data_IF_191794485064
#
_entry.id   IF_191794485064
#
_cell.length_a   1.000
_cell.length_b   1.000
_cell.length_c   1.000
_cell.angle_alpha   90.00
_cell.angle_beta   90.00
_cell.angle_gamma   90.00
#
_symmetry.space_group_name_H-M   'P 1'
#
loop_
_entity.id
_entity.type
_entity.pdbx_description
1 polymer ?
#
# COMPACT_ATOMS: atom_id res chain seq x y z
N UNK A 1 24.50 48.27 15.29
CA UNK A 1 24.05 46.68 15.95
C UNK A 1 23.33 45.92 14.88
N UNK A 2 23.99 45.19 14.14
CA UNK A 2 23.06 44.27 12.92
C UNK A 2 22.05 43.30 13.11
N UNK A 3 20.98 43.84 13.16
CA UNK A 3 19.77 42.35 13.54
C UNK A 3 19.99 41.60 12.37
N UNK A 4 20.15 40.15 12.72
CA UNK A 4 20.50 39.02 12.16
C UNK A 4 19.07 38.60 11.71
N UNK A 5 18.46 38.55 10.92
CA UNK A 5 17.30 37.87 10.41
C UNK A 5 17.89 36.44 10.57
N UNK A 6 17.12 35.82 11.40
CA UNK A 6 17.26 34.56 11.33
C UNK A 6 16.11 33.48 10.10
N UNK A 7 16.87 33.58 9.17
CA UNK A 7 16.03 32.58 8.35
C UNK A 7 15.71 31.43 8.44
N UNK A 8 14.11 31.80 8.44
CA UNK A 8 13.60 30.05 8.60
C UNK A 8 13.63 29.21 7.87
N UNK A 9 14.74 27.95 8.16
CA UNK A 9 15.05 26.93 7.33
C UNK A 9 14.03 26.28 6.90
N UNK A 10 14.12 26.22 5.47
CA UNK A 10 12.88 25.78 4.82
C UNK A 10 12.77 24.30 5.27
N UNK A 11 10.85 23.90 5.63
CA UNK A 11 10.47 22.64 6.25
C UNK A 11 10.90 21.66 5.08
N UNK A 12 11.54 20.68 5.36
CA UNK A 12 11.98 19.54 4.05
C UNK A 12 10.38 19.05 4.42
N UNK A 13 9.75 18.83 3.47
CA UNK A 13 8.54 18.07 3.24
C UNK A 13 9.38 16.36 3.20
N UNK A 14 9.31 15.86 4.37
CA UNK A 14 9.37 14.39 4.79
C UNK A 14 8.95 13.72 3.48
N UNK A 15 9.43 12.58 2.85
CA UNK A 15 8.81 11.14 2.46
C UNK A 15 8.00 10.86 3.11
N UNK A 16 7.90 10.58 4.39
CA UNK A 16 7.01 9.52 5.23
C UNK A 16 5.78 10.70 5.78
N UNK A 17 4.88 10.10 6.15
CA UNK A 17 3.53 11.09 6.72
C UNK A 17 4.14 10.57 8.17
N UNK A 18 3.58 12.16 9.17
CA UNK A 18 3.69 11.61 10.59
C UNK A 18 3.42 10.12 11.14
N UNK A 19 1.98 9.81 10.56
CA UNK A 19 1.66 8.56 11.48
C UNK A 19 2.73 7.42 10.56
N UNK A 20 3.14 7.18 9.47
CA UNK A 20 4.30 6.17 9.16
C UNK A 20 5.57 6.05 9.57
N UNK A 21 6.20 7.54 10.63
CA UNK A 21 6.95 7.77 11.20
C UNK A 21 6.98 7.30 12.53
N UNK A 22 5.88 7.62 13.29
CA UNK A 22 5.58 7.68 14.68
C UNK A 22 5.15 5.36 14.50
N UNK A 23 4.86 5.61 13.56
CA UNK A 23 4.48 3.89 13.94
C UNK A 23 5.91 3.05 13.54
N UNK A 24 6.75 3.20 13.26
CA UNK A 24 7.96 2.96 12.30
C UNK A 24 8.74 2.69 14.12
N UNK A 25 9.08 4.19 14.83
CA UNK A 25 10.07 4.55 15.44
C UNK A 25 9.19 4.31 16.75
N UNK A 26 8.24 4.26 17.35
CA UNK A 26 7.22 4.25 18.09
C UNK A 26 6.51 3.00 18.96
N UNK A 27 6.22 2.89 19.42
CA UNK A 27 5.60 1.66 20.57
C UNK A 27 4.78 2.14 21.73
N UNK A 28 3.57 2.01 21.75
CA UNK A 28 3.03 1.98 23.55
C UNK A 28 4.18 1.55 24.40
N UNK A 29 4.54 2.60 25.99
CA UNK A 29 5.33 1.42 26.51
C UNK A 29 4.29 0.85 28.01
N UNK A 30 4.07 -0.53 27.94
CA UNK A 30 3.17 -1.25 28.62
C UNK A 30 3.95 -1.64 30.30
N UNK A 31 3.02 -1.69 31.25
CA UNK A 31 3.43 -2.53 32.10
C UNK A 31 3.77 -3.64 32.45
N UNK A 32 4.41 -3.32 33.75
CA UNK A 32 4.91 -5.36 33.57
C UNK A 32 3.61 -6.41 32.86
N UNK A 33 2.37 -6.00 33.77
CA UNK A 33 1.08 -6.67 33.47
C UNK A 33 0.79 -6.71 32.34
N UNK A 34 1.15 -5.30 31.12
CA UNK A 34 1.01 -4.99 29.92
C UNK A 34 -0.33 -3.90 29.78
N UNK A 35 -0.17 -3.68 30.88
CA UNK A 35 -1.39 -2.49 30.96
C UNK A 35 -1.24 -1.42 30.18
N UNK A 36 -2.06 -0.33 29.36
CA UNK A 36 -1.26 0.82 28.28
C UNK A 36 -0.97 2.14 29.91
N UNK A 37 -0.13 2.42 29.86
CA UNK A 37 0.34 3.72 30.42
C UNK A 37 0.03 4.98 29.87
N UNK A 38 -0.37 5.33 28.65
CA UNK A 38 -0.27 6.54 28.07
C UNK A 38 1.16 6.86 27.68
N UNK A 39 2.12 6.57 27.81
CA UNK A 39 3.25 6.62 27.23
C UNK A 39 3.76 5.72 26.23
N UNK A 40 4.92 6.42 25.59
CA UNK A 40 5.01 6.14 24.23
C UNK A 40 6.49 5.58 24.30
N UNK A 41 7.56 4.74 23.95
CA UNK A 41 8.65 4.85 24.01
C UNK A 41 9.34 4.65 22.29
N UNK A 42 10.44 5.31 22.54
CA UNK A 42 10.87 5.17 20.87
C UNK A 42 11.56 3.65 21.09
N UNK A 43 11.77 3.24 19.88
CA UNK A 43 12.40 1.99 19.79
C UNK A 43 13.58 1.86 19.31
N UNK A 44 14.41 3.27 18.97
CA UNK A 44 15.62 3.32 18.21
C UNK A 44 16.16 3.97 19.36
N UNK A 45 15.87 4.53 20.83
CA UNK A 45 16.47 4.75 21.73
C UNK A 45 16.17 5.09 23.12
N UNK A 46 14.93 4.19 23.12
CA UNK A 46 14.54 4.05 24.20
C UNK A 46 14.11 4.76 25.08
N UNK A 47 13.90 6.73 24.66
CA UNK A 47 13.55 7.70 25.36
C UNK A 47 11.77 7.47 25.36
N UNK A 48 11.38 7.25 25.99
CA UNK A 48 9.69 7.43 26.82
C UNK A 48 9.62 8.98 26.23
N UNK A 49 8.35 8.86 25.38
CA UNK A 49 7.26 10.49 25.55
C UNK A 49 6.17 10.20 26.25
N UNK A 50 5.00 11.29 26.47
CA UNK A 50 4.18 11.46 26.45
C UNK A 50 3.45 11.48 25.63
N UNK A 51 1.92 10.85 25.01
CA UNK A 51 1.09 11.37 24.05
C UNK A 51 0.24 12.07 24.72
N UNK A 52 -0.03 13.16 24.73
CA UNK A 52 -0.98 14.23 25.67
C UNK A 52 -2.43 13.92 24.20
N UNK A 53 -2.98 13.66 24.86
CA UNK A 53 -4.25 13.95 24.46
C UNK A 53 -4.35 15.21 23.46
N UNK A 54 -5.48 14.80 22.06
CA UNK A 54 -5.10 16.11 21.21
C UNK A 54 -4.12 16.56 20.61
N UNK A 55 -2.82 15.87 20.83
CA UNK A 55 -1.09 17.09 20.35
C UNK A 55 -1.34 16.37 18.72
N UNK A 56 -2.32 14.88 18.46
CA UNK A 56 -1.33 14.33 17.38
C UNK A 56 -0.07 13.73 17.48
N UNK A 57 0.54 13.25 15.98
CA UNK A 57 1.98 12.99 16.25
C UNK A 57 3.13 13.45 16.26
N UNK A 58 2.51 15.22 16.59
CA UNK A 58 3.79 16.12 16.23
C UNK A 58 4.82 16.18 17.17
N UNK A 59 4.63 15.46 18.49
CA UNK A 59 6.19 15.66 19.25
C UNK A 59 6.54 14.66 19.37
N UNK A 60 6.01 13.31 19.14
CA UNK A 60 6.73 12.00 18.25
C UNK A 60 7.56 12.14 17.06
N UNK A 61 6.99 12.78 16.17
CA UNK A 61 7.84 13.03 15.01
C UNK A 61 9.04 14.27 15.09
N UNK A 62 8.91 15.17 16.12
CA UNK A 62 9.67 16.41 16.28
C UNK A 62 10.95 15.03 16.67
N UNK A 63 10.92 14.27 18.21
CA UNK A 63 11.25 13.65 18.14
C UNK A 63 12.29 12.84 17.39
N UNK A 64 11.58 12.34 16.60
CA UNK A 64 12.61 11.64 15.71
C UNK A 64 13.20 12.54 14.43
N UNK A 65 12.80 13.64 14.30
CA UNK A 65 13.32 14.58 13.44
C UNK A 65 14.84 14.68 13.88
N UNK A 66 14.74 15.46 15.03
CA UNK A 66 15.83 15.73 15.81
C UNK A 66 16.85 15.08 16.54
N UNK A 67 16.29 13.47 17.07
CA UNK A 67 17.23 12.65 17.63
C UNK A 67 18.15 11.33 16.49
N UNK A 68 16.90 11.06 15.18
CA UNK A 68 17.56 9.85 14.10
C UNK A 68 17.05 10.96 12.92
N UNK A 69 18.43 11.46 12.57
CA UNK A 69 18.78 12.19 11.45
C UNK A 69 18.75 11.27 9.92
N UNK A 70 19.28 9.88 10.19
CA UNK A 70 18.70 9.30 9.03
C UNK A 70 17.62 8.81 9.46
N UNK A 71 16.52 8.81 9.55
CA UNK A 71 15.48 8.34 9.99
C UNK A 71 14.44 7.49 8.51
N UNK A 72 14.71 8.56 7.71
CA UNK A 72 14.35 8.28 6.31
C UNK A 72 14.77 7.26 5.49
N UNK A 73 16.00 7.24 5.55
CA UNK A 73 16.92 6.23 5.02
C UNK A 73 17.06 4.73 5.50
N UNK A 74 16.81 4.56 6.98
CA UNK A 74 16.09 3.44 7.54
C UNK A 74 15.06 3.00 7.77
N UNK A 75 13.99 4.18 7.51
CA UNK A 75 12.74 3.51 6.78
C UNK A 75 12.43 2.89 5.27
N UNK A 76 13.61 3.46 4.43
CA UNK A 76 13.30 3.45 3.21
C UNK A 76 14.09 1.66 3.06
N UNK A 77 14.96 1.66 3.90
CA UNK A 77 15.39 0.40 3.53
C UNK A 77 14.86 -0.72 4.26
N UNK A 78 14.18 -0.33 5.69
CA UNK A 78 13.09 -1.05 5.88
C UNK A 78 11.90 -1.90 5.03
N UNK A 79 11.68 -0.44 4.08
CA UNK A 79 10.52 -0.87 3.40
C UNK A 79 10.96 -2.14 2.16
N UNK A 80 12.30 -1.64 1.78
CA UNK A 80 12.62 -2.40 0.86
C UNK A 80 12.93 -4.30 1.30
N UNK A 81 13.07 -4.24 2.76
CA UNK A 81 13.43 -5.79 3.34
C UNK A 81 12.46 -6.26 4.27
N UNK A 82 10.93 -5.64 4.25
CA UNK A 82 10.07 -6.14 4.99
C UNK A 82 8.55 -6.42 3.73
N UNK A 83 8.82 -7.50 2.70
CA UNK A 83 8.06 -8.24 2.37
C UNK A 83 6.46 -8.45 2.84
N UNK A 84 7.24 -8.31 4.96
CA UNK A 84 5.77 -9.19 5.48
C UNK A 84 5.11 -8.08 5.66
N UNK A 85 5.31 -6.89 5.85
CA UNK A 85 3.91 -6.18 6.53
C UNK A 85 4.18 -4.57 5.63
N UNK A 86 3.81 -4.32 4.40
CA UNK A 86 3.41 -3.11 3.61
C UNK A 86 2.19 -1.94 4.48
N UNK A 87 1.55 -3.15 5.18
CA UNK A 87 0.50 -2.73 5.72
C UNK A 87 0.46 -0.89 6.72
N UNK A 88 1.75 -1.04 7.31
CA UNK A 88 1.99 0.57 7.85
C UNK A 88 2.43 1.89 6.43
N UNK A 89 3.01 1.34 5.69
CA UNK A 89 3.79 1.75 4.58
C UNK A 89 2.24 2.42 3.58
N UNK A 90 1.29 1.34 3.07
CA UNK A 90 0.71 2.00 2.16
C UNK A 90 -1.05 2.32 2.47
N UNK A 91 -1.53 3.35 1.85
CA UNK A 91 -2.49 3.67 2.38
C UNK A 91 -3.67 3.08 2.45
N UNK A 92 -4.65 3.13 3.58
CA UNK A 92 -5.87 2.10 3.60
C UNK A 92 -6.57 2.38 2.37
N UNK A 93 -6.90 3.12 1.46
CA UNK A 93 -7.83 2.99 0.58
C UNK A 93 -6.52 2.31 -0.51
N UNK A 94 -5.97 2.42 -0.67
CA UNK A 94 -4.79 1.11 -1.64
C UNK A 94 -5.44 0.20 -1.78
N UNK A 95 -5.00 -0.25 0.14
CA UNK A 95 -5.06 -1.63 0.89
C UNK A 95 -6.63 -2.43 0.71
N UNK A 96 -7.19 -1.05 0.43
CA UNK A 96 -8.98 -1.83 0.36
C UNK A 96 -8.81 -1.77 -0.78
N UNK A 97 -8.81 -0.66 -2.01
CA UNK A 97 -8.86 -1.37 -4.00
C UNK A 97 -8.31 -3.10 -4.05
N UNK A 98 -7.17 -2.96 -3.59
CA UNK A 98 -6.08 -4.05 -3.69
C UNK A 98 -6.76 -5.92 -3.16
N UNK A 99 -7.17 -5.53 -1.76
CA UNK A 99 -8.17 -6.85 -1.17
C UNK A 99 -9.31 -6.66 -2.00
N UNK A 100 -10.17 -6.20 -2.61
CA UNK A 100 -11.59 -6.73 -3.36
C UNK A 100 -10.77 -6.84 -4.69
N UNK A 101 -10.02 -6.25 -5.61
CA UNK A 101 -9.32 -7.08 -6.45
C UNK A 101 -8.79 -8.30 -6.39
N UNK A 102 -8.02 -8.79 -5.34
CA UNK A 102 -7.81 -10.04 -5.10
C UNK A 102 -8.54 -10.81 -4.93
N UNK A 103 -9.87 -10.71 -4.16
CA UNK A 103 -11.17 -11.11 -3.63
C UNK A 103 -11.48 -11.54 -5.14
N UNK A 104 -11.97 -10.63 -5.97
CA UNK A 104 -12.42 -10.78 -7.42
C UNK A 104 -11.47 -11.63 -8.08
N UNK A 105 -10.45 -11.34 -8.63
CA UNK A 105 -9.59 -12.14 -9.13
C UNK A 105 -9.36 -13.94 -9.10
N UNK A 106 -8.89 -13.89 -7.29
CA UNK A 106 -8.90 -15.41 -7.32
C UNK A 106 -10.36 -15.71 -6.94
N UNK A 107 -11.40 -15.27 -6.87
CA UNK A 107 -12.74 -16.07 -6.59
C UNK A 107 -13.26 -15.74 -7.75
N UNK A 108 -13.09 -15.87 -8.57
CA UNK A 108 -13.55 -15.22 -10.53
C UNK A 108 -15.04 -15.07 -10.04
N UNK A 109 -15.12 -14.19 -9.85
CA UNK A 109 -16.49 -13.26 -9.10
C UNK A 109 -16.69 -12.12 -10.26
N UNK A 110 -17.84 -11.92 -10.66
CA UNK A 110 -18.32 -10.67 -11.25
C UNK A 110 -17.75 -9.64 -10.69
N UNK A 111 -17.68 -8.09 -11.47
CA UNK A 111 -17.42 -7.51 -10.74
C UNK A 111 -18.33 -6.45 -9.54
N UNK A 112 -19.91 -6.36 -10.34
CA UNK A 112 -21.15 -6.00 -9.56
C UNK A 112 -20.97 -6.83 -8.11
N UNK A 113 -20.10 -7.82 -7.76
CA UNK A 113 -19.87 -8.43 -6.35
C UNK A 113 -19.95 -7.13 -5.62
N UNK A 114 -19.05 -6.33 -5.76
CA UNK A 114 -18.42 -5.22 -4.73
C UNK A 114 -19.30 -4.21 -4.26
N UNK A 115 -20.78 -4.36 -5.54
CA UNK A 115 -21.87 -3.82 -4.99
C UNK A 115 -23.12 -4.36 -4.64
N UNK A 116 -22.95 -5.98 -4.57
CA UNK A 116 -24.05 -6.85 -3.81
C UNK A 116 -24.35 -6.28 -2.26
N UNK A 117 -25.31 -6.47 -2.07
CA UNK A 117 -25.67 -6.48 -0.48
C UNK A 117 -25.33 -7.25 0.67
N UNK A 118 -25.82 -8.53 -0.04
CA UNK A 118 -24.66 -9.63 0.83
C UNK A 118 -23.29 -9.33 1.08
N UNK A 119 -23.01 -8.99 -0.16
CA UNK A 119 -21.16 -9.09 0.16
C UNK A 119 -20.99 -7.89 1.09
N UNK A 120 -21.87 -6.70 0.71
CA UNK A 120 -21.40 -5.41 1.86
C UNK A 120 -21.92 -5.67 3.12
N UNK A 121 -22.34 -6.76 3.67
CA UNK A 121 -23.06 -7.29 4.74
C UNK A 121 -22.15 -7.73 5.60
N UNK A 122 -20.88 -8.45 5.25
CA UNK A 122 -20.13 -9.84 5.46
C UNK A 122 -19.38 -9.01 5.34
N UNK A 123 -18.80 -8.40 5.03
CA UNK A 123 -17.30 -7.59 4.48
C UNK A 123 -17.02 -6.68 5.59
N UNK A 124 -15.46 -6.51 5.86
CA UNK A 124 -15.23 -5.55 6.84
C UNK A 124 -14.02 -5.17 5.84
N UNK A 125 -14.30 -4.87 4.25
CA UNK A 125 -13.92 -3.77 3.40
C UNK A 125 -14.74 -2.80 3.41
N UNK A 126 -13.92 -1.43 3.35
CA UNK A 126 -14.86 -0.12 2.76
C UNK A 126 -15.54 -0.68 1.41
N UNK A 127 -16.67 0.23 1.46
CA UNK A 127 -17.74 0.47 0.61
C UNK A 127 -16.88 0.60 -0.62
N UNK A 128 -17.37 0.02 -2.30
CA UNK A 128 -16.72 0.32 -3.42
C UNK A 128 -17.55 -0.05 -4.24
N UNK A 129 -17.89 0.66 -5.76
CA UNK A 129 -18.77 1.11 -6.13
C UNK A 129 -18.07 0.06 -7.70
N UNK A 130 -18.93 -0.68 -8.47
CA UNK A 130 -18.73 -1.64 -9.49
C UNK A 130 -17.86 -0.29 -10.64
N UNK A 131 -18.20 0.53 -10.85
CA UNK A 131 -17.20 1.51 -11.89
C UNK A 131 -15.97 2.16 -11.32
N UNK A 132 -15.73 2.01 -10.02
CA UNK A 132 -14.34 2.15 -9.28
C UNK A 132 -13.50 0.96 -9.68
N UNK A 133 -14.21 -0.18 -9.56
CA UNK A 133 -13.37 -1.40 -9.22
C UNK A 133 -13.12 -1.82 -10.96
N UNK A 134 -13.99 -1.59 -11.46
CA UNK A 134 -13.75 -1.29 -13.18
C UNK A 134 -12.64 -0.71 -13.40
N UNK A 135 -12.13 0.66 -13.35
CA UNK A 135 -11.09 1.34 -13.73
C UNK A 135 -9.57 0.85 -13.19
N UNK A 136 -9.88 -0.05 -12.01
CA UNK A 136 -9.07 -0.24 -11.34
C UNK A 136 -8.36 -1.57 -11.81
N UNK A 137 -9.31 -2.43 -11.91
CA UNK A 137 -9.00 -3.91 -12.79
C UNK A 137 -8.55 -3.24 -14.45
N UNK A 138 -8.84 -2.51 -14.85
CA UNK A 138 -7.99 -1.93 -16.22
C UNK A 138 -7.05 -1.74 -16.21
N UNK A 139 -6.77 -0.78 -15.18
CA UNK A 139 -5.51 -0.30 -14.89
C UNK A 139 -3.98 -1.86 -14.64
N UNK A 140 -5.20 -2.39 -13.50
CA UNK A 140 -4.23 -4.02 -13.81
C UNK A 140 -4.46 -4.61 -15.23
N UNK A 141 -4.82 -4.99 -15.79
CA UNK A 141 -4.86 -5.58 -16.90
C UNK A 141 -3.49 -5.10 -17.79
N UNK A 142 -3.66 -3.79 -18.01
CA UNK A 142 -2.15 -2.81 -19.12
C UNK A 142 -1.05 -3.55 -18.09
N UNK A 143 -1.10 -3.49 -16.88
CA UNK A 143 0.45 -3.84 -16.18
C UNK A 143 0.67 -5.12 -16.37
N UNK A 144 -0.56 -5.82 -16.35
CA UNK A 144 -0.37 -7.32 -16.76
C UNK A 144 -0.23 -7.25 -18.38
N UNK A 145 -0.23 -6.97 -19.20
CA UNK A 145 -0.10 -6.72 -20.70
C UNK A 145 1.49 -6.57 -20.71
N UNK A 146 1.67 -5.53 -20.09
CA UNK A 146 3.27 -4.96 -20.58
C UNK A 146 3.67 -6.29 -19.27
N UNK A 147 3.59 -6.77 -18.34
CA UNK A 147 4.95 -7.71 -17.99
C UNK A 147 4.46 -8.69 -18.96
N UNK A 148 3.14 -9.24 -19.41
CA UNK A 148 3.54 -10.54 -20.48
C UNK A 148 3.87 -10.13 -21.82
N UNK A 149 4.49 -9.42 -22.26
CA UNK A 149 4.74 -8.39 -23.48
C UNK A 149 6.52 -8.48 -22.73
N UNK A 150 6.96 -8.16 -22.09
CA UNK A 150 8.34 -8.11 -21.22
C UNK A 150 8.92 -9.57 -20.96
N UNK A 151 8.06 -10.31 -20.71
CA UNK A 151 8.46 -12.03 -20.54
C UNK A 151 8.32 -12.78 -22.06
N UNK A 152 7.48 -12.32 -23.26
CA UNK A 152 7.68 -12.77 -24.42
C UNK A 152 8.57 -12.79 -25.28
N UNK A 153 9.44 -13.66 -25.96
CA UNK A 153 10.31 -13.53 -26.39
C UNK A 153 10.31 -12.79 -27.98
N UNK A 154 10.93 -12.69 -28.74
CA UNK A 154 10.78 -12.22 -29.72
C UNK A 154 10.33 -13.06 -31.24
N UNK A 155 9.97 -14.13 -30.90
CA UNK A 155 9.65 -15.44 -31.84
C UNK A 155 8.90 -16.33 -30.81
N UNK A 156 7.78 -16.12 -31.06
CA UNK A 156 6.54 -17.07 -30.15
C UNK A 156 5.24 -17.55 -31.86
N UNK A 157 4.70 -18.41 -31.07
CA UNK A 157 2.95 -19.14 -32.11
C UNK A 157 2.19 -18.11 -31.38
N UNK A 158 1.48 -18.19 -32.27
CA UNK A 158 -0.17 -17.27 -32.28
C UNK A 158 -0.76 -18.25 -32.85
N UNK A 159 -1.47 -19.22 -30.95
CA UNK A 159 -2.36 -19.80 -31.35
C UNK A 159 -3.93 -19.69 -31.53
N UNK A 160 -4.77 -19.50 -32.35
CA UNK A 160 -6.19 -18.89 -32.66
C UNK A 160 -7.40 -20.38 -32.23
N UNK A 161 -7.82 -20.09 -31.37
CA UNK A 161 -8.80 -20.60 -31.12
C UNK A 161 -10.72 -19.98 -30.95
N UNK A 162 -11.52 -20.56 -31.60
CA UNK A 162 -12.58 -19.91 -32.24
C UNK A 162 -13.98 -20.58 -31.91
N UNK A 163 -15.15 -19.90 -31.30
CA UNK A 163 -16.18 -20.70 -31.12
C UNK A 163 -17.37 -19.21 -31.59
N UNK A 164 -18.69 -20.54 -32.19
CA UNK A 164 -19.50 -19.39 -32.53
C UNK A 164 -20.81 -19.30 -31.69
N UNK A 165 -21.56 -18.40 -30.84
CA UNK A 165 -22.29 -18.65 -30.12
C UNK A 165 -23.69 -17.73 -30.00
N UNK A 166 -25.24 -17.83 -30.75
CA UNK A 166 -26.16 -16.82 -30.49
C UNK A 166 -26.17 -15.79 -31.71
N UNK A 167 -25.36 -15.95 -33.24
CA UNK A 167 -25.18 -15.45 -33.82
C UNK A 167 -23.51 -14.48 -33.91
N UNK A 168 -22.91 -14.80 -32.67
CA UNK A 168 -21.73 -14.00 -32.14
C UNK A 168 -20.28 -14.65 -32.66
N UNK A 169 -19.41 -14.08 -32.97
CA UNK A 169 -18.45 -15.11 -33.41
C UNK A 169 -17.36 -14.32 -32.60
N UNK A 170 -16.82 -15.51 -31.94
CA UNK A 170 -15.77 -15.49 -30.40
C UNK A 170 -14.51 -16.13 -31.31
N UNK A 171 -13.11 -15.29 -31.14
CA UNK A 171 -12.24 -15.79 -31.30
C UNK A 171 -10.97 -15.10 -30.10
N UNK A 172 -10.36 -16.35 -29.32
CA UNK A 172 -9.12 -15.87 -28.48
C UNK A 172 -7.83 -16.27 -28.95
N UNK A 173 -7.03 -15.09 -28.63
CA UNK A 173 -5.66 -15.25 -29.34
C UNK A 173 -4.50 -15.59 -28.24
N UNK A 174 -3.69 -16.95 -28.53
CA UNK A 174 -3.07 -17.35 -27.15
C UNK A 174 -1.25 -17.42 -27.93
N UNK A 175 -0.82 -16.80 -27.03
CA UNK A 175 0.74 -16.83 -27.36
C UNK A 175 1.43 -17.89 -26.65
N UNK A 176 2.17 -18.55 -27.16
CA UNK A 176 3.02 -19.97 -27.20
C UNK A 176 4.24 -20.34 -27.27
N UNK A 177 5.16 -20.00 -26.55
CA UNK A 177 6.47 -20.43 -26.50
C UNK A 177 7.43 -21.76 -25.39
N UNK A 178 8.59 -21.99 -26.51
CA UNK A 178 8.95 -22.57 -25.22
C UNK A 178 9.68 -21.98 -24.15
N UNK A 179 9.43 -22.33 -23.03
CA UNK A 179 10.21 -21.59 -21.63
C UNK A 179 11.68 -21.65 -21.54
N UNK A 180 12.40 -22.85 -22.47
CA UNK A 180 13.64 -23.38 -22.35
C UNK A 180 15.00 -23.05 -23.70
N UNK A 181 14.60 -21.49 -24.26
CA UNK A 181 15.59 -21.35 -25.10
C UNK A 181 15.97 -20.10 -24.48
#
# INVERSE_FOLDING_TARGET
>A
MSDALVAARPRSKSKFTPKQIACFYVKPYLTEDGGPTGLQVCKACGKTRKNAPKTGYTNLVSHVKSDHGNFEVEMEAASTVAAGTLLLWVRQKASNRHAWLKWIVKGNRFLSFVEMESTRRYTNLATMCEETITRDMESVTKMVERSIGDKLPKRFGANLDGWTHGGEHYLAVHACYDKDV
#
